data_IF_701220537672
#
_entry.id   IF_701220537672
#
_cell.length_a   1.000
_cell.length_b   1.000
_cell.length_c   1.000
_cell.angle_alpha   90.00
_cell.angle_beta   90.00
_cell.angle_gamma   90.00
#
_symmetry.space_group_name_H-M   'P 1'
#
loop_
_entity.id
_entity.type
_entity.pdbx_description
1 polymer ?
#
# COMPACT_ATOMS: atom_id res chain seq x y z
N UNK A 1 23.74 19.55 -43.34
CA UNK A 1 22.30 19.35 -42.93
C UNK A 1 22.09 19.47 -41.70
N UNK A 2 22.20 20.85 -41.38
CA UNK A 2 21.52 21.33 -39.37
C UNK A 2 20.45 20.88 -39.09
N UNK A 3 20.09 19.97 -38.11
CA UNK A 3 19.01 19.66 -37.55
C UNK A 3 18.06 20.87 -37.04
N UNK A 4 16.55 21.41 -37.31
CA UNK A 4 15.72 22.38 -37.20
C UNK A 4 15.80 21.66 -35.41
N UNK A 5 16.35 22.91 -34.65
CA UNK A 5 15.80 23.24 -33.26
C UNK A 5 13.89 22.95 -33.31
N UNK A 6 13.59 21.97 -32.71
CA UNK A 6 11.96 22.53 -32.68
C UNK A 6 11.58 23.08 -31.35
N UNK A 7 10.67 24.27 -31.32
CA UNK A 7 10.64 25.27 -30.24
C UNK A 7 10.41 24.59 -29.17
N UNK A 8 10.43 24.98 -28.04
CA UNK A 8 9.89 23.92 -26.44
C UNK A 8 8.53 24.62 -26.41
N UNK A 9 7.70 23.92 -26.29
CA UNK A 9 6.28 24.35 -26.14
C UNK A 9 6.25 25.33 -24.98
N UNK A 10 5.72 26.15 -24.76
CA UNK A 10 5.19 27.10 -23.78
C UNK A 10 4.35 26.82 -22.95
N UNK A 11 5.19 26.21 -21.70
CA UNK A 11 4.41 25.65 -20.65
C UNK A 11 2.86 26.66 -20.21
N UNK A 12 1.55 26.31 -20.43
CA UNK A 12 0.95 26.52 -20.18
C UNK A 12 1.09 27.40 -18.33
N UNK A 13 1.00 29.36 -18.75
CA UNK A 13 1.09 29.47 -16.47
C UNK A 13 0.32 28.91 -16.24
N UNK A 14 0.52 27.86 -15.08
CA UNK A 14 -0.17 27.29 -13.84
C UNK A 14 -0.89 28.78 -13.45
N UNK A 15 -2.47 28.98 -13.75
CA UNK A 15 -2.74 29.99 -13.36
C UNK A 15 -3.69 30.00 -11.64
N UNK A 16 -3.13 28.91 -11.08
CA UNK A 16 -3.63 28.49 -9.49
C UNK A 16 -3.21 29.37 -8.53
N UNK A 17 -4.23 29.69 -7.70
CA UNK A 17 -3.17 30.41 -6.48
C UNK A 17 -2.29 30.07 -5.49
N UNK A 18 -1.48 30.30 -5.25
CA UNK A 18 -0.68 30.37 -4.23
C UNK A 18 -0.97 30.00 -2.85
N UNK A 19 -0.84 28.54 -2.43
CA UNK A 19 -0.94 28.20 -0.96
C UNK A 19 -0.54 28.21 0.19
N UNK A 20 -0.55 28.53 1.38
CA UNK A 20 0.68 28.46 2.39
C UNK A 20 0.68 26.77 2.85
N UNK A 21 1.58 26.72 2.76
CA UNK A 21 2.10 24.84 3.05
C UNK A 21 1.95 24.49 4.08
N UNK A 22 2.07 25.27 5.56
CA UNK A 22 0.89 24.80 6.77
C UNK A 22 -0.17 24.48 6.88
N UNK A 23 -1.25 25.27 5.97
CA UNK A 23 -2.31 25.47 5.86
C UNK A 23 -2.61 23.97 5.38
N UNK A 24 -2.04 23.59 4.13
CA UNK A 24 -1.86 22.07 3.91
C UNK A 24 -1.84 20.98 4.24
N UNK A 25 -0.78 21.40 5.26
CA UNK A 25 0.00 20.16 6.23
C UNK A 25 -1.17 19.46 7.49
N UNK A 26 -1.32 20.74 7.70
CA UNK A 26 -2.15 20.90 9.31
C UNK A 26 -3.78 20.15 8.88
N UNK A 27 -4.21 21.10 7.42
CA UNK A 27 -5.30 19.96 7.41
C UNK A 27 -5.37 18.85 6.98
N UNK A 28 -4.32 18.16 6.02
CA UNK A 28 -4.28 16.72 5.67
C UNK A 28 -4.15 16.10 6.91
N UNK A 29 -2.88 16.48 8.15
CA UNK A 29 -2.61 15.55 8.99
C UNK A 29 -4.12 15.22 10.34
N UNK A 30 -4.56 16.96 10.22
CA UNK A 30 -6.15 16.31 11.65
C UNK A 30 -6.89 15.73 10.50
N UNK A 31 -7.05 15.57 9.10
CA UNK A 31 -8.21 14.68 8.26
C UNK A 31 -7.65 13.42 8.77
N UNK A 32 -6.19 13.13 8.52
CA UNK A 32 -5.96 11.55 8.34
C UNK A 32 -6.15 11.31 9.80
N UNK A 33 -6.18 12.07 10.71
CA UNK A 33 -6.12 11.78 12.43
C UNK A 33 -7.35 11.16 12.51
N UNK A 34 -8.02 12.02 12.24
CA UNK A 34 -10.04 11.47 12.56
C UNK A 34 -10.41 10.27 12.07
N UNK A 35 -9.71 9.92 10.60
CA UNK A 35 -9.47 8.58 9.78
C UNK A 35 -9.02 7.82 11.10
N UNK A 36 -7.92 7.90 11.52
CA UNK A 36 -6.88 6.83 11.91
C UNK A 36 -7.90 6.68 13.41
N UNK A 37 -8.80 7.46 14.39
CA UNK A 37 -9.76 7.64 15.44
C UNK A 37 -10.68 6.54 14.98
N UNK A 38 -11.22 6.48 13.84
CA UNK A 38 -12.62 5.72 13.77
C UNK A 38 -11.87 4.26 13.47
N UNK A 39 -12.57 3.71 14.95
CA UNK A 39 -12.41 2.02 14.37
C UNK A 39 -12.91 1.23 13.51
N UNK A 40 -14.19 1.46 12.89
CA UNK A 40 -15.02 1.15 11.99
C UNK A 40 -13.54 1.23 10.25
N UNK A 41 -13.19 2.71 10.16
CA UNK A 41 -12.11 2.75 9.10
C UNK A 41 -10.85 2.18 9.35
N UNK A 42 -10.64 1.65 10.65
CA UNK A 42 -9.76 0.88 10.91
C UNK A 42 -9.95 -0.40 10.28
N UNK A 43 -11.12 -1.50 11.23
CA UNK A 43 -11.29 -2.69 10.34
C UNK A 43 -11.42 -2.99 8.93
N UNK A 44 -12.24 -1.72 8.32
CA UNK A 44 -12.35 -1.65 6.76
C UNK A 44 -11.07 -1.95 6.18
N UNK A 45 -10.07 -0.82 6.77
CA UNK A 45 -8.72 -0.98 6.14
C UNK A 45 -7.94 -2.63 6.24
N UNK A 46 -8.07 -3.10 7.92
CA UNK A 46 -7.03 -4.06 7.64
C UNK A 46 -8.12 -5.15 6.86
N UNK A 47 -9.35 -5.06 6.91
CA UNK A 47 -9.77 -6.49 6.17
C UNK A 47 -9.81 -6.21 4.19
N UNK A 48 -9.13 -4.95 3.85
CA UNK A 48 -9.44 -5.04 2.71
C UNK A 48 -7.50 -5.58 2.63
N UNK A 49 -7.10 -5.36 3.43
CA UNK A 49 -5.77 -5.57 3.22
C UNK A 49 -5.27 -6.97 3.08
N UNK A 50 -5.69 -7.89 4.13
CA UNK A 50 -6.30 -8.96 3.97
C UNK A 50 -6.40 -9.74 2.57
N UNK A 51 -7.94 -8.96 2.18
CA UNK A 51 -8.14 -9.95 1.07
C UNK A 51 -7.75 -9.33 -0.23
N UNK A 52 -6.65 -8.18 -0.04
CA UNK A 52 -5.80 -7.48 -1.18
C UNK A 52 -4.56 -9.24 -1.01
N UNK A 53 -4.19 -9.48 0.08
CA UNK A 53 -2.75 -10.19 0.38
C UNK A 53 -3.63 -11.59 0.14
N UNK A 54 -4.93 -12.16 0.01
CA UNK A 54 -5.12 -13.11 -0.33
C UNK A 54 -5.07 -13.64 -2.50
N UNK A 55 -5.60 -12.28 -2.41
CA UNK A 55 -5.72 -12.48 -3.95
C UNK A 55 -3.77 -12.10 -4.88
N UNK A 56 -3.18 -11.23 -4.54
CA UNK A 56 -1.75 -11.41 -5.06
C UNK A 56 -1.07 -12.66 -4.68
N UNK A 57 -1.62 -13.29 -3.50
CA UNK A 57 -0.80 -14.70 -3.09
C UNK A 57 -1.72 -16.04 -4.05
N UNK A 58 -1.09 -15.85 -5.73
CA UNK A 58 -1.40 -17.38 -6.55
C UNK A 58 -0.45 -17.90 -6.57
N UNK A 59 1.05 -17.33 -6.38
CA UNK A 59 1.92 -17.87 -6.72
C UNK A 59 2.65 -18.92 -5.58
N UNK A 60 2.44 -18.81 -4.29
CA UNK A 60 2.77 -19.67 -2.90
C UNK A 60 1.62 -20.78 -3.05
N UNK A 61 0.44 -20.57 -3.23
CA UNK A 61 -0.04 -21.99 -3.22
C UNK A 61 -0.07 -23.10 -4.41
N UNK A 62 0.26 -22.06 -5.57
CA UNK A 62 0.50 -22.91 -6.86
C UNK A 62 2.02 -23.91 -6.56
N UNK A 63 2.65 -23.20 -6.09
CA UNK A 63 4.20 -23.86 -5.60
C UNK A 63 4.47 -24.77 -4.63
N UNK A 64 3.63 -24.47 -4.19
CA UNK A 64 3.08 -25.60 -2.47
C UNK A 64 2.55 -26.83 -3.28
N UNK A 65 1.42 -26.54 -3.94
CA UNK A 65 0.97 -27.77 -4.69
C UNK A 65 1.81 -28.38 -5.59
N UNK A 66 2.71 -27.98 -6.78
CA UNK A 66 3.77 -28.45 -7.35
C UNK A 66 4.71 -29.23 -6.42
N UNK A 67 5.14 -28.69 -5.29
CA UNK A 67 6.02 -29.14 -4.56
C UNK A 67 5.57 -30.93 -3.87
N UNK A 68 4.02 -30.59 -3.14
CA UNK A 68 3.38 -31.73 -3.15
C UNK A 68 3.31 -32.86 -3.62
N UNK A 69 3.13 -32.40 -5.48
CA UNK A 69 2.77 -33.73 -6.56
C UNK A 69 4.36 -33.97 -6.63
N UNK A 70 5.66 -33.07 -6.54
CA UNK A 70 6.54 -33.80 -6.90
C UNK A 70 7.17 -34.63 -5.55
N UNK A 71 6.86 -34.51 -4.57
CA UNK A 71 7.27 -35.53 -3.28
C UNK A 71 6.44 -36.51 -3.64
N UNK A 72 4.96 -36.65 -3.99
CA UNK A 72 4.28 -37.78 -4.07
C UNK A 72 4.74 -38.75 -5.23
N UNK A 73 5.35 -37.67 -6.26
CA UNK A 73 5.85 -38.11 -7.75
C UNK A 73 6.91 -39.42 -7.17
N UNK A 74 8.58 -38.43 -6.30
CA UNK A 74 9.60 -38.53 -5.74
C UNK A 74 9.23 -40.36 -4.82
N UNK A 75 8.09 -40.18 -3.69
CA UNK A 75 7.82 -41.18 -3.35
C UNK A 75 7.00 -42.01 -3.65
N UNK A 76 6.65 -42.42 -4.89
CA UNK A 76 5.88 -43.47 -5.54
C UNK A 76 7.58 -44.12 -6.37
N UNK A 77 8.16 -43.18 -7.04
CA UNK A 77 9.59 -43.87 -7.70
C UNK A 77 10.48 -44.92 -6.33
N UNK A 78 10.75 -44.32 -4.73
CA UNK A 78 11.69 -44.73 -4.42
C UNK A 78 10.41 -46.36 -3.66
N UNK A 79 9.38 -45.78 -3.88
CA UNK A 79 8.56 -47.50 -3.70
C UNK A 79 8.67 -48.80 -4.83
N UNK A 80 8.75 -48.15 -6.09
CA UNK A 80 8.96 -49.21 -7.52
C UNK A 80 10.48 -49.17 -6.85
N UNK A 81 11.31 -49.03 -6.28
CA UNK A 81 12.73 -49.40 -6.53
C UNK A 81 12.93 -50.33 -5.32
N UNK A 82 12.38 -50.23 -4.21
CA UNK A 82 12.10 -50.74 -2.96
C UNK A 82 11.28 -51.96 -3.46
N UNK A 83 10.92 -52.31 -4.35
CA UNK A 83 9.91 -53.45 -5.19
C UNK A 83 11.10 -54.06 -5.96
N UNK A 84 12.36 -53.53 -6.22
CA UNK A 84 12.91 -54.09 -7.46
C UNK A 84 13.39 -53.80 -8.28
N UNK A 85 12.20 -52.71 -8.91
CA UNK A 85 12.31 -51.84 -10.08
C UNK A 85 13.08 -50.58 -10.40
N UNK A 86 14.35 -51.24 -10.34
CA UNK A 86 15.53 -50.13 -10.46
C UNK A 86 15.98 -50.33 -12.22
N UNK A 87 15.77 -49.22 -13.03
CA UNK A 87 15.76 -49.21 -14.36
C UNK A 87 16.85 -47.83 -14.39
N UNK A 88 17.69 -47.64 -15.61
CA UNK A 88 18.22 -46.40 -15.88
C UNK A 88 17.48 -45.06 -16.02
N UNK A 89 16.14 -45.24 -16.52
CA UNK A 89 15.54 -44.39 -16.70
C UNK A 89 14.78 -43.86 -15.51
N UNK A 90 14.64 -45.07 -14.83
CA UNK A 90 14.25 -44.79 -13.15
C UNK A 90 15.07 -43.34 -12.29
N UNK A 91 16.22 -43.89 -12.43
CA UNK A 91 16.97 -43.15 -11.93
C UNK A 91 17.52 -41.38 -12.43
N UNK A 92 17.08 -41.43 -13.80
CA UNK A 92 17.17 -40.19 -14.63
C UNK A 92 15.80 -39.62 -14.07
N UNK A 93 14.57 -40.06 -14.39
CA UNK A 93 13.34 -39.27 -13.65
C UNK A 93 13.61 -39.11 -12.42
N UNK A 94 14.49 -39.55 -11.50
CA UNK A 94 14.54 -39.34 -9.98
C UNK A 94 15.32 -37.88 -9.80
N UNK A 95 16.43 -37.69 -10.59
CA UNK A 95 17.10 -36.68 -10.54
C UNK A 95 16.40 -35.80 -10.82
N UNK A 96 15.57 -35.60 -12.01
CA UNK A 96 14.83 -34.22 -12.55
C UNK A 96 13.78 -34.31 -12.28
N UNK A 97 12.77 -34.61 -10.97
CA UNK A 97 12.47 -34.23 -10.02
C UNK A 97 12.54 -33.66 -8.53
N UNK A 98 14.00 -34.36 -8.46
CA UNK A 98 15.08 -33.67 -6.85
C UNK A 98 15.04 -32.73 -7.57
N UNK A 99 15.41 -32.05 -8.52
CA UNK A 99 15.89 -30.88 -9.06
C UNK A 99 15.04 -29.91 -9.33
N UNK A 100 13.69 -30.78 -9.54
CA UNK A 100 12.53 -29.80 -9.94
C UNK A 100 12.09 -29.19 -8.36
N UNK A 101 11.91 -30.07 -7.48
CA UNK A 101 11.86 -30.03 -5.90
C UNK A 101 12.57 -29.03 -5.36
N UNK A 102 13.92 -28.55 -5.53
CA UNK A 102 15.18 -27.67 -5.10
C UNK A 102 14.28 -26.24 -5.56
N UNK A 103 14.25 -26.61 -6.88
CA UNK A 103 14.01 -25.45 -7.82
C UNK A 103 12.60 -24.38 -7.17
N UNK A 104 11.67 -25.51 -7.03
CA UNK A 104 10.66 -25.15 -6.13
C UNK A 104 10.26 -24.06 -5.34
N UNK A 105 11.31 -25.56 -4.08
CA UNK A 105 11.82 -24.71 -2.42
C UNK A 105 12.03 -23.50 -3.04
N UNK A 106 13.51 -23.13 -3.90
CA UNK A 106 14.18 -21.55 -3.79
C UNK A 106 13.06 -20.84 -4.18
N UNK A 107 11.84 -21.17 -5.36
CA UNK A 107 11.23 -20.00 -5.74
C UNK A 107 10.06 -20.03 -4.53
N UNK A 108 9.55 -20.82 -3.80
CA UNK A 108 8.75 -20.49 -2.97
C UNK A 108 9.34 -19.42 -1.64
N UNK A 109 10.73 -20.21 -1.39
CA UNK A 109 11.54 -19.36 -0.17
C UNK A 109 11.65 -17.47 -0.73
N UNK A 110 11.99 -17.96 -1.75
CA UNK A 110 11.99 -15.93 -2.59
C UNK A 110 10.82 -15.71 -2.80
N UNK A 111 9.53 -16.09 -2.61
CA UNK A 111 8.11 -15.71 -3.11
C UNK A 111 7.70 -15.28 -1.73
N UNK A 112 7.94 -16.20 -0.49
CA UNK A 112 7.60 -15.96 0.86
C UNK A 112 8.32 -14.60 1.28
N UNK A 113 9.68 -14.20 0.65
CA UNK A 113 10.08 -13.23 1.13
C UNK A 113 10.25 -12.10 0.90
N UNK A 114 9.48 -11.57 -0.56
CA UNK A 114 9.45 -11.01 -1.53
C UNK A 114 7.74 -10.15 -1.10
N UNK A 115 7.03 -11.45 -0.49
CA UNK A 115 6.05 -10.81 0.04
C UNK A 115 5.36 -11.49 1.78
N UNK A 116 5.71 -11.26 2.45
CA UNK A 116 5.61 -11.46 3.62
C UNK A 116 4.03 -11.60 4.05
N UNK A 117 3.71 -12.61 4.53
CA UNK A 117 2.73 -12.90 5.19
C UNK A 117 1.81 -12.26 6.59
N UNK A 118 1.64 -11.14 6.33
CA UNK A 118 0.77 -10.50 7.50
C UNK A 118 -0.21 -10.69 8.18
N UNK A 119 -0.48 -10.81 9.37
CA UNK A 119 -1.74 -11.36 10.18
C UNK A 119 -2.60 -10.24 10.56
N UNK A 120 -3.84 -10.57 10.40
CA UNK A 120 -4.89 -9.27 10.61
C UNK A 120 -4.81 -8.76 12.16
N UNK A 121 -4.39 -9.33 12.60
CA UNK A 121 -4.11 -8.73 14.26
C UNK A 121 -3.09 -8.15 14.62
N UNK A 122 -1.44 -8.18 13.87
CA UNK A 122 -0.57 -7.80 13.40
C UNK A 122 -1.11 -6.25 13.00
N UNK A 123 -1.65 -6.37 11.79
CA UNK A 123 -2.12 -4.80 11.29
C UNK A 123 -2.88 -4.05 12.27
N UNK A 124 -3.97 -4.84 12.58
CA UNK A 124 -4.86 -4.05 13.63
C UNK A 124 -3.98 -3.31 14.31
N UNK A 125 -3.40 -3.80 15.10
CA UNK A 125 -2.05 -3.52 16.62
C UNK A 125 -1.19 -2.52 15.48
N UNK A 126 -0.84 -2.75 15.00
CA UNK A 126 0.07 -1.95 13.90
C UNK A 126 -0.52 -0.07 13.45
N UNK A 127 -1.73 -0.02 13.09
CA UNK A 127 -2.61 0.74 12.82
C UNK A 127 -3.04 1.78 14.23
N UNK A 128 -3.53 0.83 14.87
CA UNK A 128 -3.34 1.85 16.58
C UNK A 128 -2.28 2.04 16.76
N UNK A 129 -1.12 1.82 16.61
CA UNK A 129 0.40 2.99 17.30
C UNK A 129 -0.06 4.59 16.60
N UNK A 130 -0.39 4.46 15.57
CA UNK A 130 -0.74 5.92 14.78
C UNK A 130 -1.80 6.77 15.84
N UNK A 131 -2.71 6.00 16.46
CA UNK A 131 -3.27 6.72 17.35
C UNK A 131 -3.01 7.59 18.25
N UNK A 132 -1.23 7.06 18.73
CA UNK A 132 -0.58 7.54 19.98
C UNK A 132 0.33 8.52 19.35
N UNK A 133 0.84 9.01 17.57
CA UNK A 133 1.48 9.84 17.46
C UNK A 133 1.32 11.31 17.29
N UNK A 134 2.45 11.56 17.66
CA UNK A 134 2.42 13.54 18.26
C UNK A 134 2.60 14.25 16.75
N UNK A 135 1.41 14.72 16.44
CA UNK A 135 1.36 15.14 15.35
C UNK A 135 1.91 16.49 15.56
N UNK A 136 2.46 17.12 15.88
CA UNK A 136 4.19 18.19 16.56
C UNK A 136 5.24 17.70 16.02
N UNK A 137 5.43 16.52 15.72
CA UNK A 137 6.71 15.75 15.04
C UNK A 137 6.65 15.75 13.88
N UNK A 138 7.61 16.17 12.81
CA UNK A 138 7.35 15.98 11.55
C UNK A 138 7.83 14.67 11.30
N UNK A 139 8.37 13.86 11.87
CA UNK A 139 8.42 12.58 11.51
C UNK A 139 7.10 11.52 11.77
N UNK A 140 6.39 12.19 12.95
CA UNK A 140 4.99 11.24 12.72
C UNK A 140 4.17 11.74 11.72
N UNK A 141 3.79 13.39 11.20
CA UNK A 141 3.31 13.54 9.92
C UNK A 141 3.56 13.28 8.76
N UNK A 142 4.89 12.90 8.49
CA UNK A 142 5.56 12.22 7.44
C UNK A 142 5.01 10.81 7.12
N UNK A 143 4.95 10.19 8.36
CA UNK A 143 4.53 8.59 8.59
C UNK A 143 2.76 8.69 8.64
N UNK A 144 2.22 9.19 9.05
CA UNK A 144 0.84 9.57 8.69
C UNK A 144 0.27 9.91 7.50
N UNK A 145 0.91 10.52 6.56
CA UNK A 145 0.83 10.98 5.50
C UNK A 145 1.22 9.68 4.24
N UNK A 146 2.41 9.18 4.69
CA UNK A 146 3.12 7.79 3.30
C UNK A 146 2.12 6.93 3.75
N UNK A 147 1.39 6.47 4.89
CA UNK A 147 0.83 5.79 4.88
C UNK A 147 -1.07 5.91 4.42
N UNK A 148 -1.22 6.75 4.81
CA UNK A 148 -2.49 6.57 5.01
C UNK A 148 -3.13 7.47 3.35
N UNK A 149 -2.43 8.44 2.98
CA UNK A 149 -2.75 9.55 1.72
C UNK A 149 -2.25 8.57 0.32
N UNK A 150 -2.73 8.88 -0.57
CA UNK A 150 -2.31 8.41 -2.15
C UNK A 150 -2.19 9.62 -2.89
N UNK A 151 -2.89 11.01 -2.56
CA UNK A 151 -2.45 11.88 -3.63
C UNK A 151 -3.76 13.09 -2.72
N UNK A 152 -3.33 14.27 -3.24
CA UNK A 152 -4.09 15.48 -2.78
C UNK A 152 -4.23 16.19 -4.07
N UNK A 153 -5.18 16.63 -4.45
CA UNK A 153 -5.85 17.78 -5.72
C UNK A 153 -6.00 18.85 -4.76
N UNK A 154 -5.67 19.86 -5.59
CA UNK A 154 -5.74 20.94 -5.13
C UNK A 154 -6.73 21.98 -6.04
N UNK A 155 -7.82 22.36 -5.66
CA UNK A 155 -8.43 23.21 -6.48
C UNK A 155 -8.49 24.79 -6.07
N UNK A 156 -9.00 26.08 -6.64
CA UNK A 156 -9.01 27.49 -5.88
C UNK A 156 -10.02 27.32 -5.31
N UNK A 157 -11.21 26.59 -4.68
CA UNK A 157 -12.65 26.82 -4.26
C UNK A 157 -12.34 25.27 -3.14
N UNK A 158 -11.69 23.81 -3.40
CA UNK A 158 -11.71 22.92 -2.97
C UNK A 158 -10.29 22.45 -2.55
N UNK A 159 -9.82 21.08 -1.91
CA UNK A 159 -9.01 20.12 -1.63
C UNK A 159 -9.82 18.60 -1.52
N UNK A 160 -8.90 18.04 -2.32
CA UNK A 160 -9.74 16.63 -2.56
C UNK A 160 -8.33 15.75 -2.31
N UNK A 161 -8.72 15.43 -0.79
CA UNK A 161 -7.58 14.05 0.09
C UNK A 161 -8.19 12.69 -0.97
N UNK A 162 -7.33 11.61 -1.32
CA UNK A 162 -7.59 10.41 -1.92
C UNK A 162 -6.53 9.31 -1.11
N UNK A 163 -7.51 8.88 -0.06
CA UNK A 163 -6.62 7.67 0.47
C UNK A 163 -6.40 6.80 0.09
N UNK A 164 -5.18 5.65 0.54
CA UNK A 164 -4.55 4.37 0.07
C UNK A 164 -6.48 3.14 0.55
N UNK A 165 -7.28 3.73 0.73
CA UNK A 165 -8.48 3.16 0.99
C UNK A 165 -10.00 3.09 -0.18
N UNK A 166 -10.13 1.95 -0.96
CA UNK A 166 -11.54 2.08 -1.37
C UNK A 166 -12.33 2.93 -1.78
N UNK A 167 -13.19 3.12 -0.55
CA UNK A 167 -14.58 3.68 -0.57
C UNK A 167 -14.15 5.37 0.17
N UNK A 168 -13.50 6.12 0.44
CA UNK A 168 -13.80 7.35 0.50
C UNK A 168 -12.90 8.41 -0.43
N UNK A 169 -12.79 8.91 -1.52
CA UNK A 169 -12.52 10.54 -1.57
C UNK A 169 -13.37 11.50 -1.06
N UNK A 170 -12.29 11.80 0.05
CA UNK A 170 -13.19 12.72 0.88
C UNK A 170 -12.66 14.34 0.34
N UNK A 171 -13.72 14.98 -0.06
CA UNK A 171 -13.89 16.28 -0.77
C UNK A 171 -14.01 17.25 0.16
N UNK A 172 -12.97 17.76 0.73
CA UNK A 172 -12.70 19.29 1.67
C UNK A 172 -13.16 20.69 0.89
N UNK A 173 -13.88 21.16 1.03
CA UNK A 173 -14.39 22.51 0.74
C UNK A 173 -13.59 23.61 1.62
N UNK A 174 -13.12 25.29 0.89
CA UNK A 174 -12.76 25.58 1.60
C UNK A 174 -13.48 26.26 2.74
N UNK A 175 -14.97 26.67 2.16
CA UNK A 175 -16.27 26.66 3.49
C UNK A 175 -15.43 26.09 5.02
N UNK A 176 -15.77 24.36 4.66
CA UNK A 176 -15.40 23.88 5.85
C UNK A 176 -14.09 24.05 6.48
N UNK A 177 -13.13 24.49 6.01
CA UNK A 177 -11.76 25.11 6.39
C UNK A 177 -11.84 26.38 7.38
N UNK A 178 -12.84 27.36 6.88
CA UNK A 178 -13.07 28.63 7.24
C UNK A 178 -13.68 28.40 9.43
N UNK A 179 -14.46 27.45 9.08
CA UNK A 179 -15.19 26.54 10.37
C UNK A 179 -14.03 26.11 10.82
N UNK A 180 -14.01 25.01 10.28
CA UNK A 180 -13.09 24.80 11.48
C UNK A 180 -11.74 25.19 12.07
N UNK A 181 -11.31 26.05 11.43
CA UNK A 181 -10.42 27.79 12.23
C UNK A 181 -10.83 28.12 12.77
N UNK A 182 -12.51 28.68 12.73
CA UNK A 182 -13.11 29.09 13.49
C UNK A 182 -13.19 29.08 14.98
N UNK A 183 -13.73 27.94 14.92
CA UNK A 183 -13.81 26.40 16.31
C UNK A 183 -12.87 26.43 16.93
N UNK A 184 -11.50 27.02 16.92
CA UNK A 184 -10.39 26.94 18.00
C UNK A 184 -9.91 28.85 17.71
N UNK A 185 -10.34 29.10 18.74
CA UNK A 185 -10.01 30.39 19.69
C UNK A 185 -10.84 31.70 19.23
N UNK A 186 -11.70 32.08 20.46
CA UNK A 186 -12.63 32.86 19.69
C UNK A 186 -11.47 34.43 19.82
N UNK A 187 -11.81 35.24 19.44
CA UNK A 187 -12.04 36.64 19.66
C UNK A 187 -12.05 37.21 18.10
N UNK A 188 -12.81 38.45 17.42
CA UNK A 188 -13.14 39.33 16.88
C UNK A 188 -12.00 39.37 15.95
N UNK A 189 -11.69 38.62 14.32
CA UNK A 189 -10.85 39.53 13.77
C UNK A 189 -11.99 39.81 12.65
N UNK A 190 -12.61 40.86 11.43
CA UNK A 190 -13.04 41.20 10.33
C UNK A 190 -12.63 39.96 9.14
N UNK A 191 -13.35 39.54 8.53
CA UNK A 191 -13.40 38.88 7.23
C UNK A 191 -12.39 39.02 6.43
N UNK A 192 -11.80 37.85 6.57
CA UNK A 192 -10.22 37.70 5.48
C UNK A 192 -10.90 36.68 4.31
N UNK A 193 -10.84 37.71 3.36
CA UNK A 193 -10.41 36.84 1.79
C UNK A 193 -9.00 36.44 2.18
N UNK A 194 -8.59 35.48 1.51
CA UNK A 194 -7.20 34.84 0.94
C UNK A 194 -6.18 36.24 1.21
N UNK A 195 -5.20 36.25 2.11
CA UNK A 195 -4.29 37.22 1.84
C UNK A 195 -3.35 36.75 0.69
N UNK A 196 -2.96 37.81 -0.13
CA UNK A 196 -1.86 37.36 -0.89
C UNK A 196 -0.89 37.06 -0.85
#
# INVERSE_FOLDING_TARGET
MPRRFQPIEQRAECHKRSVRKEWIEDLVVGETMKMVMDGKAIEAIVSMLMDLQDRDNVNVPLYEQQLREADTAISNLLNAIQQGILTRSTKERLEELEKRRDELENRLACEKLAKPKVSAEFMTFWLHRFRKLDVRQKSHRKMLIDTFINAIFLYDDKMVITFNYKEGTKTITFAELQEAISNKNGSDLDCLAAPS
#
